data_IF_914636034340
#
_entry.id   IF_914636034340
#
_cell.length_a   1.000
_cell.length_b   1.000
_cell.length_c   1.000
_cell.angle_alpha   90.00
_cell.angle_beta   90.00
_cell.angle_gamma   90.00
#
_symmetry.space_group_name_H-M   'P 1'
#
loop_
_entity.id
_entity.type
_entity.pdbx_description
1 polymer ?
#
# COMPACT_ATOMS: atom_id res chain seq x y z
N UNK A 1 3.38 -16.43 7.84
CA UNK A 1 4.21 -15.29 7.80
C UNK A 1 3.35 -14.18 7.02
N UNK A 2 3.95 -12.86 7.34
CA UNK A 2 3.33 -11.80 6.49
C UNK A 2 3.40 -11.73 5.21
N UNK A 3 2.24 -11.84 4.40
CA UNK A 3 1.89 -11.12 3.46
C UNK A 3 1.72 -10.05 2.65
N UNK A 4 1.49 -9.07 3.47
CA UNK A 4 1.84 -7.53 3.11
C UNK A 4 1.94 -6.89 4.06
N UNK A 5 3.10 -5.67 3.65
CA UNK A 5 3.46 -4.74 4.70
C UNK A 5 3.47 -3.25 4.15
N UNK A 6 3.02 -2.45 5.15
CA UNK A 6 2.80 -1.13 4.51
C UNK A 6 3.33 -0.04 5.67
N UNK A 7 4.30 0.70 5.01
CA UNK A 7 5.13 2.05 5.79
C UNK A 7 4.09 3.21 5.00
N UNK A 8 3.65 3.88 6.29
CA UNK A 8 3.10 5.36 5.68
C UNK A 8 4.25 6.47 6.16
N UNK A 9 4.24 7.36 5.44
CA UNK A 9 5.45 8.68 5.74
C UNK A 9 4.43 9.53 5.26
N UNK A 10 3.70 10.07 6.69
CA UNK A 10 2.96 11.39 6.35
C UNK A 10 3.92 12.66 6.25
N UNK A 11 5.01 13.02 6.54
CA UNK A 11 5.93 14.01 6.12
C UNK A 11 6.10 13.75 4.58
N UNK A 12 6.63 12.81 3.84
CA UNK A 12 6.36 12.56 2.60
C UNK A 12 5.18 12.76 2.20
N UNK A 13 3.76 12.05 2.38
CA UNK A 13 2.79 12.20 2.03
C UNK A 13 2.90 10.38 0.64
N UNK A 14 3.51 9.70 1.28
CA UNK A 14 3.91 8.53 0.45
C UNK A 14 3.47 7.39 1.60
N UNK A 15 3.04 6.47 0.78
CA UNK A 15 2.39 4.70 1.40
C UNK A 15 3.47 3.83 0.55
N UNK A 16 4.34 3.16 0.96
CA UNK A 16 5.21 2.17 0.28
C UNK A 16 4.68 0.72 1.40
N UNK A 17 4.01 -0.44 -0.01
CA UNK A 17 3.45 -1.78 0.00
C UNK A 17 4.69 -2.83 -0.94
N UNK A 18 5.04 -3.44 0.84
CA UNK A 18 5.79 -4.71 0.22
C UNK A 18 4.66 -5.90 0.15
N UNK A 19 5.07 -6.50 -1.08
CA UNK A 19 4.02 -7.74 -1.20
C UNK A 19 4.71 -8.37 -1.29
N UNK A 20 4.34 -9.50 -0.65
CA UNK A 20 5.72 -11.24 -0.41
C UNK A 20 5.62 -11.85 -1.17
N UNK A 21 4.30 -12.17 -1.93
CA UNK A 21 3.62 -13.39 -2.50
C UNK A 21 3.81 -12.69 -3.97
N UNK A 22 4.05 -11.42 -4.14
CA UNK A 22 4.61 -10.85 -5.77
C UNK A 22 5.53 -10.25 -5.78
N UNK A 23 7.04 -10.23 -4.60
CA UNK A 23 7.82 -9.99 -4.53
C UNK A 23 8.34 -8.47 -5.03
N UNK A 24 7.34 -7.74 -4.72
CA UNK A 24 7.03 -6.44 -5.69
C UNK A 24 7.09 -5.46 -4.22
N UNK A 25 7.72 -4.08 -4.68
CA UNK A 25 7.54 -3.17 -3.59
C UNK A 25 6.93 -2.09 -4.66
N UNK A 26 6.04 -1.53 -4.11
CA UNK A 26 5.01 -0.33 -4.35
C UNK A 26 5.53 0.72 -3.95
N UNK A 27 5.38 1.76 -4.78
CA UNK A 27 5.10 3.26 -4.24
C UNK A 27 4.10 4.04 -4.36
N UNK A 28 3.21 4.57 -3.33
CA UNK A 28 1.83 5.21 -3.82
C UNK A 28 2.29 6.83 -3.21
N UNK A 29 1.24 7.89 -3.62
CA UNK A 29 0.96 8.95 -3.02
C UNK A 29 -0.46 9.11 -2.36
N UNK A 30 -0.50 10.27 -1.54
CA UNK A 30 -1.80 9.82 -0.57
C UNK A 30 -2.81 11.20 -1.42
N UNK A 31 -3.74 10.36 -1.67
CA UNK A 31 -4.53 10.70 -2.88
C UNK A 31 -4.79 9.33 -3.62
N UNK A 32 -4.12 8.91 -3.78
CA UNK A 32 -4.04 7.22 -4.79
C UNK A 32 -5.20 6.26 -4.24
N UNK A 33 -5.31 5.37 -4.95
CA UNK A 33 -6.40 4.16 -4.18
C UNK A 33 -5.34 3.11 -4.47
N UNK A 34 -5.12 2.29 -3.40
CA UNK A 34 -4.05 1.00 -3.26
C UNK A 34 -4.72 0.19 -2.98
N UNK A 35 -4.46 -0.55 -4.32
CA UNK A 35 -4.68 -1.79 -4.42
C UNK A 35 -4.41 -3.25 -3.37
N UNK A 36 -5.10 -3.69 -2.29
CA UNK A 36 -5.13 -4.78 -1.79
C UNK A 36 -4.45 -5.76 -2.20
N UNK A 37 -2.97 -6.40 -2.34
CA UNK A 37 -2.41 -7.28 -3.24
C UNK A 37 -3.21 -8.50 -2.70
N UNK A 38 -3.56 -8.95 -0.98
CA UNK A 38 -4.11 -10.39 -0.68
C UNK A 38 -5.89 -10.33 -0.85
N UNK A 39 -6.67 -8.85 -1.44
CA UNK A 39 -8.25 -9.00 -1.36
C UNK A 39 -8.40 -8.68 -3.24
N UNK A 40 -8.64 -9.51 -3.62
CA UNK A 40 -8.82 -9.62 -5.26
C UNK A 40 -9.97 -8.23 -5.19
N UNK A 41 -9.67 -6.75 -5.90
CA UNK A 41 -11.16 -6.14 -6.30
C UNK A 41 -11.37 -5.20 -4.83
N UNK A 42 -10.14 -5.02 -3.97
CA UNK A 42 -10.50 -3.86 -2.68
C UNK A 42 -9.33 -3.53 -3.27
N UNK A 43 -9.74 -2.05 -2.75
CA UNK A 43 -8.47 -1.19 -2.69
C UNK A 43 -8.84 0.15 -1.44
N UNK A 44 -7.71 0.78 -0.67
CA UNK A 44 -7.72 1.44 0.59
C UNK A 44 -7.39 3.06 -0.22
N UNK A 45 -8.31 3.69 -0.01
CA UNK A 45 -7.29 5.25 -0.06
C UNK A 45 -6.20 5.98 0.20
N UNK A 46 -5.09 6.27 -0.16
CA UNK A 46 -4.04 6.92 0.37
C UNK A 46 -3.50 7.79 1.69
N UNK A 47 -4.78 8.84 1.64
CA UNK A 47 -5.62 9.43 2.53
C UNK A 47 -6.10 8.67 3.51
N UNK A 48 -5.59 8.23 4.52
CA UNK A 48 -6.35 7.94 6.08
C UNK A 48 -6.70 9.28 6.95
N UNK A 49 -7.66 10.07 6.52
CA UNK A 49 -8.60 10.78 7.07
C UNK A 49 -9.51 10.54 8.18
#
# INVERSE_FOLDING_TARGET
>A
GVREYWIVDPEKKSVTVYQFEKESVEQYSFGDNIPVGIYEGFSIPADFR
#
